data_IF_834043602640
#
_entry.id   IF_834043602640
#
_cell.length_a   1.000
_cell.length_b   1.000
_cell.length_c   1.000
_cell.angle_alpha   90.00
_cell.angle_beta   90.00
_cell.angle_gamma   90.00
#
_symmetry.space_group_name_H-M   'P 1'
#
loop_
_entity.id
_entity.type
_entity.pdbx_description
1 polymer ?
#
# COMPACT_ATOMS: atom_id res chain seq x y z
N UNK A 1 -6.62 -4.49 -17.20
CA UNK A 1 -7.75 -3.28 -16.19
C UNK A 1 -6.99 -2.11 -16.44
N UNK A 2 -7.76 -1.11 -16.66
CA UNK A 2 -7.38 0.42 -17.27
C UNK A 2 -7.84 1.08 -15.47
N UNK A 3 -6.72 1.79 -15.10
CA UNK A 3 -7.03 2.52 -13.66
C UNK A 3 -6.78 3.73 -14.11
N UNK A 4 -8.52 4.38 -14.11
CA UNK A 4 -8.70 5.90 -14.88
C UNK A 4 -8.53 7.04 -13.37
N UNK A 5 -7.82 7.62 -13.29
CA UNK A 5 -8.54 8.61 -11.75
C UNK A 5 -8.40 10.07 -11.97
N UNK A 6 -9.62 10.87 -11.85
CA UNK A 6 -10.64 11.82 -11.58
C UNK A 6 -9.58 12.86 -10.75
N UNK A 7 -10.26 14.05 -10.95
CA UNK A 7 -9.62 15.10 -9.49
C UNK A 7 -10.63 14.99 -8.87
N UNK A 8 -11.64 14.26 -8.73
CA UNK A 8 -12.71 13.79 -7.38
C UNK A 8 -11.79 12.41 -6.51
N UNK A 9 -11.81 13.45 -5.63
CA UNK A 9 -10.80 12.41 -4.64
C UNK A 9 -11.62 11.06 -4.08
N UNK A 10 -13.28 11.02 -4.20
CA UNK A 10 -13.98 10.77 -3.25
C UNK A 10 -14.72 9.72 -4.05
N UNK A 11 -14.85 9.92 -5.97
CA UNK A 11 -14.60 8.84 -6.83
C UNK A 11 -13.57 7.82 -6.99
N UNK A 12 -12.68 8.30 -6.75
CA UNK A 12 -11.20 7.56 -6.68
C UNK A 12 -11.11 6.71 -5.78
N UNK A 13 -11.79 7.02 -4.26
CA UNK A 13 -11.78 5.66 -2.96
C UNK A 13 -12.56 5.06 -3.36
N UNK A 14 -14.08 5.47 -4.45
CA UNK A 14 -14.60 4.22 -4.40
C UNK A 14 -14.35 3.66 -5.69
N UNK A 15 -13.72 4.06 -6.37
CA UNK A 15 -13.42 3.15 -7.99
C UNK A 15 -11.87 1.54 -7.09
N UNK A 16 -11.01 2.49 -5.95
CA UNK A 16 -10.04 1.59 -5.43
C UNK A 16 -11.10 0.60 -4.71
N UNK A 17 -11.70 1.08 -4.08
CA UNK A 17 -12.42 -0.26 -2.76
C UNK A 17 -13.14 -0.85 -3.65
N UNK A 18 -14.25 -0.54 -5.08
CA UNK A 18 -14.81 -1.61 -5.42
C UNK A 18 -13.63 -2.49 -6.21
N UNK A 19 -12.76 -2.42 -6.54
CA UNK A 19 -11.46 -2.85 -7.54
C UNK A 19 -10.90 -3.89 -6.63
N UNK A 20 -10.82 -3.74 -4.69
CA UNK A 20 -9.92 -4.22 -4.02
C UNK A 20 -10.67 -5.37 -2.90
N UNK A 21 -12.34 -4.87 -3.42
CA UNK A 21 -13.76 -5.52 -2.18
C UNK A 21 -13.77 -6.48 -1.83
N UNK A 22 -13.10 -7.83 -2.32
CA UNK A 22 -12.96 -9.30 -1.64
C UNK A 22 -11.64 -9.10 -1.14
N UNK A 23 -10.66 -8.64 -0.92
CA UNK A 23 -8.76 -8.23 -0.32
C UNK A 23 -9.54 -7.92 0.99
N UNK A 24 -9.19 -8.72 2.11
CA UNK A 24 -9.44 -7.71 3.69
C UNK A 24 -8.03 -7.65 3.73
N UNK A 25 -7.08 -7.54 2.72
CA UNK A 25 -5.13 -6.80 3.25
C UNK A 25 -5.23 -5.35 2.54
N UNK A 26 -6.47 -4.86 1.87
CA UNK A 26 -6.60 -3.79 1.21
C UNK A 26 -6.95 -2.54 1.74
N UNK A 27 -6.32 -1.64 2.35
CA UNK A 27 -6.40 -0.56 3.02
C UNK A 27 -6.14 0.60 2.08
N UNK A 28 -7.69 1.18 2.61
CA UNK A 28 -7.56 2.75 2.23
C UNK A 28 -7.84 3.81 3.19
N UNK A 29 -6.95 4.77 3.37
CA UNK A 29 -7.01 5.29 4.58
C UNK A 29 -6.97 6.78 4.06
N UNK A 30 -7.58 8.01 4.54
CA UNK A 30 -7.79 9.15 4.12
C UNK A 30 -7.14 10.09 4.90
N UNK A 31 -6.93 10.80 4.89
CA UNK A 31 -5.60 11.95 5.42
C UNK A 31 -6.43 13.59 5.30
N UNK A 32 -6.32 14.17 6.44
CA UNK A 32 -6.83 15.67 5.94
C UNK A 32 -5.30 16.78 6.65
N UNK A 33 -5.45 17.53 5.79
CA UNK A 33 -4.90 18.09 6.55
C UNK A 33 -5.80 19.26 7.49
N UNK A 34 -5.20 20.16 8.02
CA UNK A 34 -5.45 21.32 9.45
C UNK A 34 -6.38 22.70 8.41
N UNK A 35 -6.10 22.50 7.16
CA UNK A 35 -6.93 23.40 5.88
C UNK A 35 -7.43 22.41 4.83
N UNK A 36 -7.04 23.12 3.90
CA UNK A 36 -8.01 22.31 2.44
C UNK A 36 -7.25 21.15 2.13
N UNK A 37 -6.44 20.38 2.21
CA UNK A 37 -5.29 19.57 1.88
C UNK A 37 -6.20 18.07 2.08
N UNK A 38 -6.31 17.15 1.01
CA UNK A 38 -7.08 15.85 1.56
C UNK A 38 -6.23 15.34 0.76
N UNK A 39 -6.30 13.80 0.99
CA UNK A 39 -5.45 12.80 0.50
C UNK A 39 -5.80 11.19 0.96
N UNK A 40 -5.85 10.54 -0.07
CA UNK A 40 -6.04 9.23 0.22
C UNK A 40 -4.93 8.37 0.06
N UNK A 41 -4.84 7.58 0.91
CA UNK A 41 -3.86 6.43 0.82
C UNK A 41 -4.26 4.78 0.94
N UNK A 42 -3.55 4.45 -0.44
CA UNK A 42 -3.87 2.87 -0.67
C UNK A 42 -2.98 1.96 -0.68
N UNK A 43 -3.33 1.14 -0.25
CA UNK A 43 -1.66 0.06 0.16
C UNK A 43 -2.14 -1.65 0.89
N UNK A 44 -1.23 -2.65 0.83
CA UNK A 44 -1.60 -3.83 1.24
C UNK A 44 -1.20 -3.88 2.90
N UNK A 45 -2.36 -4.51 3.52
CA UNK A 45 -1.26 -4.79 4.94
C UNK A 45 -0.90 -5.75 4.88
N UNK A 46 0.56 -5.82 5.77
CA UNK A 46 1.52 -7.06 6.10
C UNK A 46 2.45 -6.37 4.67
N UNK A 47 2.34 -5.41 3.47
CA UNK A 47 3.58 -5.53 2.27
C UNK A 47 3.92 -4.10 3.21
N UNK A 48 3.55 -3.12 3.87
CA UNK A 48 4.05 -1.94 4.06
C UNK A 48 4.49 -1.67 5.69
N UNK A 49 5.78 -0.71 5.76
CA UNK A 49 6.29 0.15 7.04
C UNK A 49 5.10 0.68 7.31
N UNK A 50 4.46 0.51 8.53
CA UNK A 50 3.33 1.33 9.07
C UNK A 50 3.99 2.80 9.36
N UNK A 51 4.89 2.53 10.15
CA UNK A 51 5.65 3.53 10.77
C UNK A 51 6.04 4.61 10.18
N UNK A 52 6.96 4.34 8.63
CA UNK A 52 7.30 4.91 7.40
C UNK A 52 5.85 5.69 6.65
N UNK A 53 4.76 4.81 6.80
CA UNK A 53 3.27 5.61 6.13
C UNK A 53 3.04 6.56 7.35
N UNK A 54 3.19 6.54 8.44
CA UNK A 54 3.06 7.53 9.77
C UNK A 54 3.89 8.85 9.57
N UNK A 55 4.83 8.30 9.65
CA UNK A 55 6.32 9.58 9.63
C UNK A 55 6.11 9.98 8.33
N UNK A 56 6.75 9.78 6.90
CA UNK A 56 6.53 10.17 6.20
C UNK A 56 5.51 10.67 5.26
N UNK A 57 4.22 10.48 5.45
CA UNK A 57 3.02 10.48 4.38
C UNK A 57 1.92 11.32 5.77
N UNK A 58 1.68 10.36 6.37
CA UNK A 58 0.55 10.55 7.07
C UNK A 58 0.43 12.18 8.19
N UNK A 59 1.75 11.93 8.86
CA UNK A 59 1.83 13.24 9.66
C UNK A 59 2.28 14.70 9.26
N UNK A 60 3.07 14.50 8.14
CA UNK A 60 3.40 16.01 7.37
C UNK A 60 1.61 15.89 6.36
N UNK A 61 1.13 15.72 6.06
CA UNK A 61 0.05 15.98 5.88
C UNK A 61 -1.29 16.31 6.50
N UNK A 62 -1.42 16.09 7.28
CA UNK A 62 -2.04 15.74 8.67
C UNK A 62 -1.68 17.36 9.57
N UNK A 63 -0.09 17.48 9.62
CA UNK A 63 -0.15 19.57 10.12
C UNK A 63 0.06 20.31 8.90
N UNK A 64 -0.30 20.23 7.49
CA UNK A 64 -0.73 20.78 6.38
C UNK A 64 -1.23 22.03 7.11
N UNK A 65 -1.23 23.41 6.73
CA UNK A 65 -2.26 24.44 7.03
C UNK A 65 -2.05 25.21 6.06
N UNK A 66 -0.91 24.84 5.10
CA UNK A 66 -1.59 25.82 3.45
C UNK A 66 -2.50 25.84 2.88
N UNK A 67 -2.70 26.25 1.65
CA UNK A 67 -3.61 25.86 0.69
C UNK A 67 -3.85 24.05 0.04
N UNK A 68 -4.88 23.97 -0.55
CA UNK A 68 -5.17 22.79 -1.11
C UNK A 68 -4.03 22.96 -2.17
N UNK A 69 -3.00 21.97 -2.64
CA UNK A 69 -1.85 21.42 -3.65
C UNK A 69 -2.34 20.39 -4.58
N UNK A 70 -1.63 20.32 -5.55
CA UNK A 70 -1.36 19.62 -6.72
C UNK A 70 -0.73 18.38 -6.31
N UNK A 71 -0.54 17.38 -7.06
CA UNK A 71 0.37 16.29 -6.30
C UNK A 71 2.22 16.86 -6.69
N UNK A 72 2.32 17.83 -7.90
CA UNK A 72 3.61 17.56 -7.46
C UNK A 72 4.49 19.06 -6.13
N UNK A 73 3.31 19.02 -6.07
CA UNK A 73 3.47 20.55 -4.93
C UNK A 73 3.60 19.56 -3.50
N UNK A 74 2.57 18.87 -3.23
CA UNK A 74 2.43 17.92 -2.42
C UNK A 74 3.70 17.14 -2.12
N UNK A 75 4.36 16.79 -3.38
CA UNK A 75 5.27 15.47 -3.05
C UNK A 75 6.69 16.76 -2.51
N UNK A 76 6.35 17.92 -3.04
CA UNK A 76 7.85 19.15 -2.86
C UNK A 76 7.88 19.71 -1.83
N UNK A 77 6.49 19.78 -1.09
CA UNK A 77 6.55 20.99 -0.23
C UNK A 77 5.77 19.92 1.03
N UNK A 78 5.28 18.66 0.97
CA UNK A 78 4.66 18.78 1.87
C UNK A 78 4.96 17.18 2.79
N UNK A 79 5.34 16.10 1.55
CA UNK A 79 5.66 14.78 1.64
C UNK A 79 7.51 14.61 2.07
N UNK A 80 8.34 15.65 1.50
CA UNK A 80 9.68 15.64 1.76
C UNK A 80 10.30 14.17 1.41
N UNK A 81 10.14 13.46 0.59
CA UNK A 81 10.34 12.03 0.04
C UNK A 81 11.79 12.54 -1.24
N UNK A 82 12.37 12.01 -1.27
CA UNK A 82 13.30 12.19 -2.44
C UNK A 82 12.94 11.41 -3.66
N UNK A 83 11.90 10.05 -3.86
CA UNK A 83 11.91 9.33 -4.75
C UNK A 83 10.30 9.24 -4.45
N UNK A 84 10.00 9.93 -5.30
CA UNK A 84 8.61 10.15 -5.22
C UNK A 84 7.75 9.94 -7.10
N UNK A 85 7.72 9.10 -7.79
CA UNK A 85 7.36 8.99 -9.05
C UNK A 85 5.89 9.13 -8.97
N UNK A 86 5.11 10.30 -10.15
CA UNK A 86 4.00 10.66 -9.79
C UNK A 86 3.86 10.35 -11.67
N UNK A 87 2.37 10.74 -12.05
CA UNK A 87 1.50 10.42 -13.58
C UNK A 87 2.30 9.25 -14.18
N UNK A 88 2.34 7.87 -13.08
CA UNK A 88 2.58 6.57 -13.84
C UNK A 88 1.74 5.87 -14.65
N UNK A 89 1.78 5.13 -15.72
CA UNK A 89 1.00 4.38 -16.77
C UNK A 89 0.49 3.52 -15.69
N UNK A 90 -0.82 3.04 -15.79
CA UNK A 90 -1.29 2.10 -15.15
C UNK A 90 -0.64 0.90 -14.66
N UNK A 91 -0.08 0.19 -15.64
CA UNK A 91 0.35 -0.74 -15.32
C UNK A 91 2.20 -0.57 -14.69
N UNK A 92 2.75 0.40 -14.48
CA UNK A 92 4.02 1.01 -13.50
C UNK A 92 3.17 1.09 -12.24
N UNK A 93 1.92 1.60 -12.13
CA UNK A 93 1.96 1.92 -11.25
C UNK A 93 1.32 0.42 -10.13
N UNK A 94 -0.01 -0.27 -11.09
CA UNK A 94 -0.21 -1.07 -10.54
C UNK A 94 0.98 -2.36 -9.87
N UNK A 95 2.46 -2.56 -11.13
CA UNK A 95 3.56 -3.23 -10.48
C UNK A 95 4.02 -2.60 -9.09
N UNK A 96 4.08 -1.51 -9.06
CA UNK A 96 4.82 -1.03 -7.71
C UNK A 96 3.60 -1.23 -6.53
N UNK A 97 2.09 -1.12 -6.38
CA UNK A 97 1.27 -1.28 -6.20
C UNK A 97 1.31 -2.48 -5.26
N UNK A 98 1.15 -3.49 -6.31
CA UNK A 98 1.08 -5.25 -6.12
C UNK A 98 2.47 -5.48 -5.34
N UNK A 99 3.63 -4.83 -5.91
CA UNK A 99 4.68 -4.94 -4.94
C UNK A 99 4.88 -4.70 -3.70
N UNK A 100 4.21 -3.76 -3.02
CA UNK A 100 3.71 -3.17 -1.65
C UNK A 100 4.72 -1.92 -1.36
N UNK A 101 4.10 -0.81 -2.86
CA UNK A 101 4.44 0.87 -2.42
C UNK A 101 3.11 1.07 -1.88
N UNK A 102 2.87 2.61 -1.55
CA UNK A 102 1.62 2.81 -1.29
C UNK A 102 1.09 3.91 -2.80
N UNK A 103 0.05 3.79 -2.93
CA UNK A 103 -0.17 4.98 -3.92
C UNK A 103 -0.74 6.47 -2.92
N UNK A 104 -0.46 7.48 -3.54
CA UNK A 104 -1.01 8.47 -2.73
C UNK A 104 -1.85 9.30 -3.71
N UNK A 105 -3.02 9.99 -3.67
CA UNK A 105 -4.28 10.42 -4.71
C UNK A 105 -3.96 12.20 -3.25
N UNK A 106 -4.52 13.29 -3.92
CA UNK A 106 -4.89 14.58 -3.65
C UNK A 106 -5.79 15.18 -3.81
N UNK A 107 -6.92 15.28 -3.05
CA UNK A 107 -8.17 16.40 -3.76
C UNK A 107 -7.86 17.11 -4.82
N UNK A 108 -8.25 16.99 -6.09
CA UNK A 108 -8.85 18.42 -7.28
C UNK A 108 -7.21 17.83 -8.46
N UNK A 109 -6.50 17.12 -7.78
CA UNK A 109 -5.28 16.11 -8.86
C UNK A 109 -5.70 14.63 -9.55
N UNK A 110 -5.88 14.57 -10.73
CA UNK A 110 -6.01 12.68 -11.07
C UNK A 110 -4.46 12.47 -11.03
N UNK A 111 -3.54 12.93 -11.02
CA UNK A 111 -2.17 12.18 -11.13
C UNK A 111 -1.75 11.40 -9.69
N UNK A 112 -1.76 10.49 -10.33
CA UNK A 112 -1.18 9.48 -8.55
C UNK A 112 -0.16 9.20 -8.24
N UNK A 113 0.88 9.29 -7.14
CA UNK A 113 2.15 9.64 -6.89
C UNK A 113 2.08 8.08 -6.22
N UNK A 114 3.41 7.81 -6.49
CA UNK A 114 3.66 6.38 -5.95
C UNK A 114 4.86 6.59 -4.58
N UNK A 115 4.82 6.08 -3.63
CA UNK A 115 5.67 6.25 -2.51
C UNK A 115 6.19 4.76 -1.83
N UNK A 116 7.50 4.61 -1.82
CA UNK A 116 8.37 3.76 -1.13
C UNK A 116 8.06 3.45 -0.27
N UNK A 117 7.07 2.69 0.47
CA UNK A 117 6.49 2.16 1.93
C UNK A 117 7.31 0.65 1.96
N UNK A 118 7.81 0.11 1.34
CA UNK A 118 8.08 -1.48 1.59
C UNK A 118 8.66 -1.79 2.59
N UNK A 119 8.28 -2.83 3.36
CA UNK A 119 8.01 -2.90 4.88
C UNK A 119 8.06 -4.75 5.53
N UNK A 120 7.84 -5.30 3.86
CA UNK A 120 8.13 -6.70 4.21
C UNK A 120 9.76 -7.26 5.21
N UNK A 121 8.98 -7.71 6.25
CA UNK A 121 10.07 -8.43 6.96
C UNK A 121 11.41 -9.73 6.43
N UNK A 122 12.27 -8.71 6.18
CA UNK A 122 13.50 -9.55 5.48
C UNK A 122 14.16 -10.41 6.98
N UNK A 123 13.49 -11.39 6.34
CA UNK A 123 14.36 -12.42 7.16
C UNK A 123 15.90 -12.65 7.58
N UNK A 124 16.88 -12.65 8.07
CA UNK A 124 17.99 -12.84 8.25
C UNK A 124 17.89 -14.31 7.24
N UNK A 125 19.50 -14.73 6.91
CA UNK A 125 19.45 -16.34 6.28
C UNK A 125 19.57 -17.27 7.10
N UNK A 126 18.14 -17.10 7.77
CA UNK A 126 18.14 -18.76 9.01
C UNK A 126 17.23 -19.81 8.21
N UNK A 127 18.80 -20.71 7.51
CA UNK A 127 17.68 -22.10 7.22
C UNK A 127 17.04 -22.74 8.17
N UNK A 128 16.12 -22.98 7.59
CA UNK A 128 15.45 -24.65 8.45
C UNK A 128 16.00 -26.04 8.90
N UNK A 129 16.95 -25.82 9.96
CA UNK A 129 17.63 -27.39 10.01
C UNK A 129 17.24 -28.77 9.67
N UNK A 130 15.83 -28.65 9.41
CA UNK A 130 15.27 -30.22 8.86
C UNK A 130 15.23 -30.19 8.18
N UNK A 131 15.00 -29.39 6.95
CA UNK A 131 14.76 -29.46 5.10
C UNK A 131 14.95 -28.96 4.13
N UNK A 132 16.38 -29.35 4.23
CA UNK A 132 17.82 -28.45 2.91
C UNK A 132 16.71 -28.73 1.56
N UNK A 133 16.23 -28.49 1.00
CA UNK A 133 15.92 -28.33 -0.36
C UNK A 133 17.34 -28.11 -1.26
N UNK A 134 17.83 -28.79 -1.86
CA UNK A 134 18.89 -29.03 -2.74
C UNK A 134 18.88 -27.81 -4.08
N UNK A 135 17.82 -27.36 -4.23
CA UNK A 135 17.23 -26.35 -5.74
C UNK A 135 16.60 -25.85 -5.45
N UNK A 136 15.63 -24.55 -5.04
CA UNK A 136 14.48 -23.80 -4.69
C UNK A 136 14.84 -22.57 -3.99
N UNK A 137 13.98 -21.64 -4.38
CA UNK A 137 13.84 -20.50 -2.92
C UNK A 137 13.65 -20.99 -1.76
N UNK A 138 14.55 -20.37 -1.01
CA UNK A 138 14.82 -21.09 0.36
C UNK A 138 13.78 -20.32 1.18
N UNK A 139 12.53 -19.49 1.26
CA UNK A 139 11.73 -18.62 1.52
C UNK A 139 10.33 -20.05 1.90
N UNK A 140 10.39 -20.58 3.12
CA UNK A 140 8.90 -21.21 3.98
C UNK A 140 8.19 -20.13 4.60
N UNK A 141 6.98 -20.81 5.05
CA UNK A 141 5.94 -20.00 5.79
C UNK A 141 6.75 -20.18 7.38
N UNK A 142 6.18 -19.13 7.74
CA UNK A 142 6.19 -18.92 9.46
C UNK A 142 5.20 -18.82 10.23
N UNK A 143 5.01 -18.63 11.68
CA UNK A 143 4.10 -18.20 12.74
C UNK A 143 3.07 -17.32 12.22
N UNK A 144 4.24 -16.54 11.68
CA UNK A 144 3.52 -15.12 11.09
C UNK A 144 2.77 -14.86 10.15
N UNK A 145 1.91 -14.97 10.35
CA UNK A 145 0.57 -14.91 9.34
C UNK A 145 0.45 -14.10 8.00
N UNK A 146 0.74 -12.74 8.42
CA UNK A 146 0.45 -11.66 7.51
C UNK A 146 2.08 -11.34 7.06
N UNK A 147 3.00 -12.04 7.16
CA UNK A 147 4.46 -12.30 6.73
C UNK A 147 4.15 -13.34 5.50
N UNK A 148 3.60 -14.18 5.58
CA UNK A 148 3.11 -15.48 4.87
C UNK A 148 2.46 -14.88 3.51
N UNK A 149 1.39 -13.74 3.81
CA UNK A 149 0.46 -13.59 2.88
C UNK A 149 1.40 -12.46 1.92
N UNK A 150 2.24 -11.78 2.83
CA UNK A 150 2.93 -11.24 1.90
C UNK A 150 4.26 -11.55 0.68
N UNK A 151 4.50 -12.78 1.44
CA UNK A 151 5.16 -13.55 0.45
C UNK A 151 4.86 -14.11 -0.83
N UNK A 152 3.20 -14.48 -0.36
CA UNK A 152 2.39 -15.41 -1.89
C UNK A 152 1.97 -13.64 -2.75
N UNK A 153 1.89 -12.52 -2.51
CA UNK A 153 1.53 -11.38 -2.83
C UNK A 153 2.72 -11.11 -3.73
N UNK A 154 4.17 -10.97 -2.98
CA UNK A 154 4.93 -10.52 -3.80
C UNK A 154 5.62 -11.61 -5.13
N UNK A 155 4.82 -12.66 -4.91
CA UNK A 155 5.58 -14.23 -5.90
C UNK A 155 4.45 -13.76 -7.41
N UNK A 156 3.10 -13.53 -6.38
CA UNK A 156 1.41 -13.68 -7.63
C UNK A 156 1.11 -12.15 -7.65
N UNK A 157 2.48 -11.22 -8.55
CA UNK A 157 1.51 -10.02 -8.49
C UNK A 157 0.69 -9.51 -9.13
N UNK A 158 -0.74 -9.96 -8.86
CA UNK A 158 -1.84 -9.93 -9.45
C UNK A 158 -3.07 -9.15 -8.96
N UNK A 159 -3.20 -8.06 -9.82
CA UNK A 159 -4.47 -8.05 -9.01
C UNK A 159 -5.69 -8.49 -8.58
N UNK A 160 -5.79 -9.40 -8.88
CA UNK A 160 -6.63 -10.91 -8.86
C UNK A 160 -6.77 -11.67 -7.87
N UNK A 161 -5.27 -11.12 -7.22
CA UNK A 161 -4.96 -11.98 -5.48
C UNK A 161 -5.74 -11.53 -4.65
N UNK A 162 -6.68 -11.89 -4.15
CA UNK A 162 -7.69 -11.56 -2.66
C UNK A 162 -7.08 -12.50 -1.21
N UNK A 163 -7.13 -11.54 -0.78
CA UNK A 163 -7.24 -12.50 0.79
C UNK A 163 -8.54 -12.43 1.60
N UNK A 164 -9.03 -13.13 1.87
CA UNK A 164 -11.08 -13.41 2.50
C UNK A 164 -10.23 -13.67 4.11
N UNK A 165 -10.54 -12.97 5.33
CA UNK A 165 -10.63 -13.86 6.56
C UNK A 165 -11.92 -14.14 7.09
N UNK A 166 -11.47 -15.66 7.79
CA UNK A 166 -12.76 -15.58 8.37
C UNK A 166 -12.55 -16.22 9.52
N UNK A 167 -12.89 -15.85 10.79
CA UNK A 167 -12.96 -16.29 12.07
C UNK A 167 -14.13 -17.32 12.14
N UNK A 168 -13.17 -18.98 12.45
CA UNK A 168 -13.57 -20.13 12.88
C UNK A 168 -13.75 -20.24 14.12
N UNK A 169 -14.93 -21.11 14.94
CA UNK A 169 -14.88 -21.56 16.18
C UNK A 169 -15.98 -20.54 16.94
N UNK A 170 -16.02 -20.91 18.00
CA UNK A 170 -17.31 -20.31 19.24
C UNK A 170 -16.44 -20.13 20.66
N UNK A 171 -15.17 -20.15 20.39
CA UNK A 171 -14.05 -20.15 21.77
C UNK A 171 -12.73 -19.37 21.57
N UNK A 172 -12.41 -19.91 20.26
CA UNK A 172 -10.58 -19.07 20.19
C UNK A 172 -10.77 -18.05 18.86
N UNK A 173 -12.22 -17.91 18.20
CA UNK A 173 -12.33 -16.99 17.19
C UNK A 173 -10.83 -16.99 16.19
N UNK A 174 -10.09 -18.25 16.28
CA UNK A 174 -9.01 -17.79 15.19
C UNK A 174 -9.81 -17.93 14.00
#
# INVERSE_FOLDING_TARGET
MELSFTTDLDENIAMMKRLFVHDDTFICREVRGQSALRAALFFFDGMVNSQAINESIVKPISLWTGNSLQMPDVIREVLQIDDCPFDLKTEQLLAAFLYGDTIVLVDGDSRPAVVNTKGFAKRGPDEPDNEKVLRGPREGFTEAFMGNLALIRRRLRTPNLCFEFSGIGSVTHT
#
